data_IF_523155927809
#
_entry.id   IF_523155927809
#
_cell.length_a   1.000
_cell.length_b   1.000
_cell.length_c   1.000
_cell.angle_alpha   90.00
_cell.angle_beta   90.00
_cell.angle_gamma   90.00
#
_symmetry.space_group_name_H-M   'P 1'
#
loop_
_entity.id
_entity.type
_entity.pdbx_description
1 polymer ?
#
# COMPACT_ATOMS: atom_id res chain seq x y z
N UNK A 1 -66.18 -23.19 22.36
CA UNK A 1 -65.14 -24.29 21.85
C UNK A 1 -64.20 -24.07 21.17
N UNK A 2 -62.55 -24.45 21.32
CA UNK A 2 -61.91 -24.32 20.82
C UNK A 2 -61.52 -24.47 19.19
N UNK A 3 -60.71 -24.19 18.61
CA UNK A 3 -59.83 -24.31 17.87
C UNK A 3 -58.36 -23.29 17.83
N UNK A 4 -57.12 -23.88 18.38
CA UNK A 4 -56.22 -23.50 17.96
C UNK A 4 -55.91 -23.79 16.72
N UNK A 5 -55.03 -23.48 15.61
CA UNK A 5 -54.29 -24.37 14.21
C UNK A 5 -52.76 -23.63 14.87
N UNK A 6 -52.12 -24.87 15.01
CA UNK A 6 -50.65 -25.30 15.73
C UNK A 6 -49.99 -25.00 14.03
N UNK A 7 -49.02 -24.22 13.83
CA UNK A 7 -48.15 -23.95 12.75
C UNK A 7 -47.59 -25.51 12.91
N UNK A 8 -47.43 -25.75 11.23
CA UNK A 8 -46.21 -26.93 11.01
C UNK A 8 -45.40 -26.49 10.24
N UNK A 9 -43.77 -26.43 10.78
CA UNK A 9 -42.67 -26.03 10.14
C UNK A 9 -42.40 -27.42 9.08
N UNK A 10 -42.29 -27.46 8.13
CA UNK A 10 -41.93 -28.45 7.25
C UNK A 10 -40.35 -28.21 7.21
N UNK A 11 -39.65 -29.02 7.80
CA UNK A 11 -38.20 -28.98 7.57
C UNK A 11 -37.84 -30.81 6.81
N UNK A 12 -37.76 -30.31 5.66
CA UNK A 12 -37.79 -31.61 4.91
C UNK A 12 -35.90 -31.79 5.08
N UNK A 13 -35.99 -33.21 5.71
CA UNK A 13 -34.48 -33.41 6.09
C UNK A 13 -33.32 -33.41 4.83
N UNK A 14 -33.86 -34.10 4.04
CA UNK A 14 -33.07 -34.46 2.56
C UNK A 14 -32.15 -33.18 2.08
N UNK A 15 -33.00 -31.75 1.94
CA UNK A 15 -31.94 -30.56 1.64
C UNK A 15 -30.94 -30.24 2.17
N UNK A 16 -31.19 -30.33 3.71
CA UNK A 16 -30.05 -29.56 4.79
C UNK A 16 -28.76 -31.11 4.82
N UNK A 17 -29.30 -32.20 4.25
CA UNK A 17 -28.00 -32.99 4.71
C UNK A 17 -27.47 -32.92 3.23
N UNK A 18 -27.76 -32.62 2.14
CA UNK A 18 -27.18 -32.23 0.78
C UNK A 18 -26.67 -30.84 0.83
N UNK A 19 -26.85 -30.12 1.37
CA UNK A 19 -26.06 -28.97 1.76
C UNK A 19 -24.91 -28.94 2.69
N UNK A 20 -25.37 -29.62 3.89
CA UNK A 20 -24.04 -29.96 4.62
C UNK A 20 -22.88 -30.67 4.22
N UNK A 21 -23.24 -31.76 3.38
CA UNK A 21 -22.26 -32.40 2.43
C UNK A 21 -21.58 -32.27 1.62
N UNK A 22 -22.38 -31.13 0.91
CA UNK A 22 -22.22 -29.98 0.19
C UNK A 22 -20.52 -29.29 0.52
N UNK A 23 -20.85 -28.17 1.35
CA UNK A 23 -20.59 -27.47 2.28
C UNK A 23 -19.24 -28.31 2.51
N UNK A 24 -19.18 -29.15 3.09
CA UNK A 24 -18.11 -30.16 3.71
C UNK A 24 -17.06 -30.70 2.64
N UNK A 25 -17.71 -30.97 1.68
CA UNK A 25 -16.69 -31.31 1.10
C UNK A 25 -16.30 -29.83 -0.29
N UNK A 26 -16.29 -28.81 -0.26
CA UNK A 26 -16.09 -27.68 -0.54
C UNK A 26 -15.21 -27.28 0.45
N UNK A 27 -15.30 -27.11 1.69
CA UNK A 27 -14.47 -27.11 2.78
C UNK A 27 -13.17 -27.83 2.78
N UNK A 28 -13.18 -29.14 2.27
CA UNK A 28 -12.39 -30.72 2.02
C UNK A 28 -11.77 -30.19 1.14
N UNK A 29 -12.10 -29.61 -0.40
CA UNK A 29 -11.50 -29.05 -1.78
C UNK A 29 -10.36 -27.59 -0.96
N UNK A 30 -11.29 -26.75 -0.15
CA UNK A 30 -10.33 -25.55 -0.02
C UNK A 30 -9.24 -25.86 0.71
N UNK A 31 -9.64 -27.09 1.84
CA UNK A 31 -8.36 -27.30 2.74
C UNK A 31 -7.32 -28.06 1.78
N UNK A 32 -7.27 -29.10 0.87
CA UNK A 32 -6.25 -29.43 -0.66
C UNK A 32 -5.83 -28.49 -0.67
N UNK A 33 -6.34 -26.99 -1.14
CA UNK A 33 -5.23 -26.33 -1.71
C UNK A 33 -4.53 -25.87 -0.56
N UNK A 34 -4.46 -25.29 0.47
CA UNK A 34 -4.16 -24.85 1.83
C UNK A 34 -2.92 -25.29 1.88
N UNK A 35 -2.80 -27.14 1.84
CA UNK A 35 -2.08 -28.09 2.61
C UNK A 35 -0.70 -28.03 1.41
N UNK A 36 -1.00 -28.11 -0.27
CA UNK A 36 -0.19 -27.52 -1.13
C UNK A 36 -0.01 -26.46 -1.32
N UNK A 37 0.79 -25.56 -0.99
CA UNK A 37 1.32 -24.12 -1.43
C UNK A 37 2.35 -24.77 -2.69
N UNK A 38 1.67 -24.78 -3.94
CA UNK A 38 2.59 -24.59 -4.92
C UNK A 38 2.82 -23.77 -5.73
N UNK A 39 4.04 -23.43 -5.45
CA UNK A 39 4.79 -21.78 -5.85
C UNK A 39 3.81 -20.91 -6.91
N UNK A 40 3.03 -20.17 -6.35
CA UNK A 40 2.37 -19.05 -6.75
C UNK A 40 3.25 -18.54 -8.02
N UNK A 41 3.94 -19.25 -9.19
CA UNK A 41 4.36 -18.59 -10.07
C UNK A 41 3.80 -17.49 -10.76
N UNK A 42 2.40 -16.80 -10.45
CA UNK A 42 2.15 -15.72 -10.51
C UNK A 42 3.00 -14.27 -10.23
N UNK A 43 3.46 -14.28 -9.28
CA UNK A 43 4.64 -13.03 -9.52
C UNK A 43 5.81 -13.36 -10.09
N UNK A 44 5.87 -12.65 -11.67
CA UNK A 44 6.72 -13.14 -12.50
C UNK A 44 8.10 -12.46 -11.47
N UNK A 45 8.76 -13.27 -10.91
CA UNK A 45 9.87 -12.58 -10.13
C UNK A 45 11.15 -12.33 -11.57
N UNK A 46 11.03 -11.12 -12.15
CA UNK A 46 11.91 -10.74 -13.50
C UNK A 46 13.42 -11.12 -12.79
N UNK A 47 14.51 -12.19 -12.99
CA UNK A 47 15.91 -12.30 -12.55
C UNK A 47 16.41 -10.72 -12.92
N UNK A 48 17.62 -10.29 -12.47
CA UNK A 48 18.73 -9.80 -12.50
C UNK A 48 19.04 -9.43 -14.15
N UNK A 49 19.09 -8.30 -14.65
CA UNK A 49 18.65 -7.03 -14.28
C UNK A 49 17.21 -6.33 -14.67
N UNK A 50 16.12 -7.23 -15.53
CA UNK A 50 14.71 -6.89 -15.73
C UNK A 50 14.17 -6.11 -14.33
N UNK A 51 14.04 -6.79 -13.24
CA UNK A 51 12.58 -6.16 -12.13
C UNK A 51 13.78 -5.08 -11.94
N UNK A 52 14.96 -5.03 -11.90
CA UNK A 52 15.24 -3.13 -11.33
C UNK A 52 15.26 -2.24 -12.23
N UNK A 53 15.11 -2.47 -13.69
CA UNK A 53 14.54 -1.15 -14.35
C UNK A 53 13.62 -1.44 -14.35
N UNK A 54 12.64 -1.77 -14.61
CA UNK A 54 11.71 -1.76 -14.22
C UNK A 54 10.34 -0.84 -13.25
N UNK A 55 11.29 -1.63 -12.00
CA UNK A 55 11.31 -0.92 -10.64
C UNK A 55 11.91 1.05 -10.92
N UNK A 56 12.87 1.16 -11.28
CA UNK A 56 13.23 2.26 -11.70
C UNK A 56 12.41 3.19 -12.62
N UNK A 57 11.82 2.56 -13.66
CA UNK A 57 10.99 2.97 -13.84
C UNK A 57 9.83 3.38 -12.97
N UNK A 58 9.14 2.70 -12.33
CA UNK A 58 8.39 2.99 -11.77
C UNK A 58 8.49 3.79 -10.82
N UNK A 59 9.55 4.24 -10.10
CA UNK A 59 9.92 5.15 -9.53
C UNK A 59 9.60 6.38 -10.27
N UNK A 60 10.32 6.79 -11.57
CA UNK A 60 10.28 8.00 -12.85
C UNK A 60 9.03 8.04 -13.15
N UNK A 61 8.24 7.64 -12.96
CA UNK A 61 6.91 7.44 -13.32
C UNK A 61 5.48 8.28 -12.34
N UNK A 62 6.09 7.80 -11.00
CA UNK A 62 5.52 8.27 -10.06
C UNK A 62 5.94 9.38 -9.56
N UNK A 63 7.82 9.82 -9.80
CA UNK A 63 7.81 11.04 -9.49
C UNK A 63 6.93 11.92 -11.04
N UNK A 64 6.90 12.22 -11.97
CA UNK A 64 6.06 12.66 -13.03
C UNK A 64 4.85 12.97 -12.92
N UNK A 65 3.74 11.80 -12.16
CA UNK A 65 2.95 11.95 -12.04
C UNK A 65 2.52 12.64 -10.07
N UNK A 66 3.49 12.48 -9.51
CA UNK A 66 3.46 14.09 -8.07
C UNK A 66 4.11 15.33 -8.79
N UNK A 67 4.94 15.27 -9.40
CA UNK A 67 5.12 16.87 -10.00
C UNK A 67 3.64 17.19 -10.80
N UNK A 68 3.27 16.47 -11.68
CA UNK A 68 2.09 16.83 -12.70
C UNK A 68 0.89 17.23 -11.72
N UNK A 69 0.48 16.34 -10.72
CA UNK A 69 -0.09 16.95 -9.64
C UNK A 69 0.04 17.71 -8.99
N UNK A 70 1.47 18.40 -8.42
CA UNK A 70 1.71 19.69 -7.32
C UNK A 70 1.58 20.60 -8.87
N UNK A 71 1.96 20.66 -9.91
CA UNK A 71 1.85 21.61 -10.47
C UNK A 71 0.51 21.86 -11.32
N UNK A 72 -0.73 20.94 -11.22
CA UNK A 72 -1.90 20.61 -11.63
C UNK A 72 -2.49 21.97 -10.27
N UNK A 73 -2.71 21.52 -9.04
CA UNK A 73 -2.90 22.04 -7.74
C UNK A 73 -2.40 23.60 -7.79
N UNK A 74 -1.38 23.66 -8.01
CA UNK A 74 -0.56 25.20 -8.00
C UNK A 74 -1.16 26.26 -8.94
N UNK A 75 -1.14 25.62 -10.21
CA UNK A 75 -1.84 26.50 -11.15
C UNK A 75 -3.67 26.38 -11.07
N UNK A 76 -4.19 25.41 -10.83
CA UNK A 76 -5.25 25.38 -11.19
C UNK A 76 -6.29 25.00 -9.65
N UNK A 77 -6.06 25.54 -8.64
CA UNK A 77 -6.37 25.57 -6.90
C UNK A 77 -7.92 24.78 -7.13
N UNK A 78 -8.28 23.59 -6.87
CA UNK A 78 -9.49 22.92 -7.25
C UNK A 78 -10.15 23.75 -5.47
N UNK A 79 -9.48 23.53 -4.54
CA UNK A 79 -10.16 24.33 -3.30
C UNK A 79 -9.54 25.27 -2.54
N UNK A 80 -9.68 25.51 -1.49
CA UNK A 80 -8.84 26.61 -0.49
C UNK A 80 -8.89 25.52 0.85
N UNK A 81 -7.85 26.01 1.97
CA UNK A 81 -8.20 25.25 2.97
C UNK A 81 -6.88 24.42 3.35
N UNK A 82 -7.00 24.28 4.87
CA UNK A 82 -5.77 23.11 5.28
C UNK A 82 -5.55 21.63 4.78
N UNK A 83 -7.07 21.45 4.46
CA UNK A 83 -6.98 20.28 3.60
C UNK A 83 -6.09 19.89 2.19
N UNK A 84 -6.18 20.96 1.45
CA UNK A 84 -5.52 21.22 0.45
C UNK A 84 -3.72 21.25 0.60
N UNK A 85 -3.71 21.82 1.44
CA UNK A 85 -2.34 22.29 2.33
C UNK A 85 -2.07 20.81 2.85
N UNK A 86 -1.92 20.00 3.76
CA UNK A 86 -1.53 18.93 3.94
C UNK A 86 -1.52 17.88 2.59
N UNK A 87 -2.66 17.95 1.76
CA UNK A 87 -2.70 17.06 0.42
C UNK A 87 -1.62 17.50 -0.34
N UNK A 88 -1.07 19.10 0.04
CA UNK A 88 0.37 19.70 -1.37
C UNK A 88 1.31 19.05 -0.03
N UNK A 89 1.44 18.75 0.80
CA UNK A 89 2.85 18.53 1.69
C UNK A 89 2.80 17.06 1.58
N UNK A 90 1.85 16.34 1.79
CA UNK A 90 2.11 14.47 1.69
C UNK A 90 2.38 14.58 0.02
N UNK A 91 2.32 15.07 -0.85
CA UNK A 91 3.12 15.13 -2.23
C UNK A 91 4.24 15.18 -2.25
N UNK A 92 4.97 16.56 -1.75
CA UNK A 92 5.93 17.08 -1.56
C UNK A 92 6.88 16.03 -0.58
N UNK A 93 6.59 15.29 0.35
CA UNK A 93 7.28 14.10 1.03
C UNK A 93 7.53 12.90 0.12
N UNK A 94 6.32 12.50 -0.47
CA UNK A 94 6.39 11.29 -0.77
C UNK A 94 7.51 11.52 -2.04
N UNK A 95 7.45 13.04 -2.84
CA UNK A 95 8.42 13.17 -3.84
C UNK A 95 9.78 13.42 -3.58
N UNK A 96 10.00 13.72 -2.55
CA UNK A 96 11.62 13.23 -1.72
C UNK A 96 12.05 12.25 -1.38
N UNK A 97 10.81 11.16 -0.83
CA UNK A 97 11.17 9.50 -0.61
C UNK A 97 11.09 9.35 -1.73
N UNK A 98 10.65 9.55 -3.10
CA UNK A 98 10.84 8.87 -4.34
C UNK A 98 12.24 8.92 -4.76
N UNK A 99 12.25 10.22 -4.55
CA UNK A 99 13.99 10.37 -5.50
C UNK A 99 15.04 10.08 -4.22
N UNK A 100 14.86 10.07 -3.14
CA UNK A 100 15.59 9.33 -2.19
C UNK A 100 15.90 7.62 -2.32
N UNK A 101 14.71 6.98 -2.46
CA UNK A 101 14.19 5.45 -2.75
C UNK A 101 15.35 5.30 -4.11
N UNK A 102 14.49 6.15 -5.03
CA UNK A 102 15.81 6.02 -6.39
C UNK A 102 16.85 6.27 -6.61
N UNK A 103 17.84 7.26 -5.40
CA UNK A 103 18.91 7.54 -5.34
C UNK A 103 19.58 6.03 -4.85
N UNK A 104 18.98 5.44 -3.87
CA UNK A 104 19.79 4.41 -3.16
C UNK A 104 20.11 3.39 -4.18
N UNK A 105 19.00 2.88 -5.07
CA UNK A 105 18.98 1.67 -6.09
C UNK A 105 19.76 1.96 -6.85
N UNK A 106 19.95 3.51 -7.27
CA UNK A 106 21.16 3.88 -8.33
C UNK A 106 22.65 3.68 -7.40
N UNK A 107 22.77 3.64 -6.47
CA UNK A 107 24.02 3.76 -5.47
C UNK A 107 24.49 2.22 -5.40
N UNK A 108 22.95 1.28 -5.19
CA UNK A 108 23.27 -0.04 -4.90
C UNK A 108 23.98 -0.64 -5.99
N UNK A 109 23.62 0.24 -7.71
CA UNK A 109 23.89 -0.25 -8.58
C UNK A 109 26.03 0.08 -8.97
N UNK A 110 26.20 0.75 -7.96
CA UNK A 110 27.62 1.46 -8.02
C UNK A 110 28.52 0.71 -6.91
N UNK A 111 27.55 0.37 -5.80
CA UNK A 111 28.67 -0.35 -4.91
C UNK A 111 29.00 -1.78 -5.38
N UNK A 112 30.71 -2.25 -5.39
CA UNK A 112 31.05 -3.36 -5.15
C UNK A 112 30.60 -4.28 -4.45
N UNK A 113 30.40 -5.72 -4.75
CA UNK A 113 29.44 -6.75 -4.32
C UNK A 113 30.08 -7.27 -3.20
N UNK A 114 31.57 -6.69 -2.44
CA UNK A 114 32.26 -6.60 -1.39
C UNK A 114 31.61 -5.87 -0.35
N UNK A 115 31.10 -4.39 -0.36
CA UNK A 115 30.92 -3.48 -0.15
C UNK A 115 29.51 -3.41 0.89
N UNK A 116 28.53 -4.27 0.65
CA UNK A 116 27.30 -4.25 1.91
C UNK A 116 27.46 -5.94 2.67
N UNK A 117 27.74 -6.29 3.70
CA UNK A 117 28.40 -7.33 4.53
C UNK A 117 26.54 -7.83 4.35
N UNK A 118 26.19 -8.52 3.27
CA UNK A 118 24.84 -8.96 3.98
C UNK A 118 24.96 -10.11 4.41
N UNK A 119 25.19 -10.04 5.18
CA UNK A 119 25.16 -10.81 6.69
C UNK A 119 23.21 -11.84 6.80
N UNK A 120 23.33 -12.54 6.58
CA UNK A 120 21.81 -13.46 6.37
C UNK A 120 21.28 -13.43 7.68
N UNK A 121 21.73 -12.50 8.43
CA UNK A 121 20.97 -11.73 9.67
C UNK A 121 20.46 -10.58 9.89
N UNK A 122 19.51 -10.39 10.65
CA UNK A 122 19.02 -8.78 10.54
C UNK A 122 19.69 -8.21 11.30
N UNK A 123 20.79 -8.98 12.24
CA UNK A 123 21.62 -7.99 13.54
C UNK A 123 22.57 -7.80 12.67
N UNK A 124 23.57 -8.19 11.31
CA UNK A 124 24.51 -8.26 10.78
C UNK A 124 25.01 -7.10 9.65
N UNK A 125 24.18 -6.00 9.89
CA UNK A 125 24.21 -4.80 9.39
C UNK A 125 25.05 -3.98 10.38
N UNK A 126 26.66 -4.49 9.97
CA UNK A 126 27.46 -3.59 10.88
C UNK A 126 28.25 -2.93 9.39
N UNK A 127 28.59 -1.03 8.97
CA UNK A 127 28.96 -0.55 8.80
C UNK A 127 30.41 -1.31 8.11
N UNK A 128 31.05 -1.81 8.17
CA UNK A 128 32.44 -2.26 7.43
C UNK A 128 32.99 -0.71 7.06
N UNK A 129 33.76 -0.41 8.01
CA UNK A 129 34.77 0.98 7.53
C UNK A 129 35.46 0.53 6.22
N UNK A 130 35.78 2.26 5.46
CA UNK A 130 35.17 3.48 5.97
C UNK A 130 34.47 3.80 5.56
N UNK A 131 33.68 4.84 6.49
CA UNK A 131 32.91 5.36 6.25
C UNK A 131 32.75 7.14 5.45
N UNK A 132 32.66 6.14 4.15
CA UNK A 132 32.70 7.32 2.75
C UNK A 132 31.48 8.05 2.79
N UNK A 133 31.39 9.44 2.06
CA UNK A 133 30.00 10.03 1.76
C UNK A 133 28.92 9.07 1.34
N UNK A 134 29.11 8.10 0.21
CA UNK A 134 28.70 7.01 -0.61
C UNK A 134 27.81 6.33 0.33
N UNK A 135 28.87 5.85 1.25
CA UNK A 135 27.73 4.71 2.13
C UNK A 135 26.96 5.52 3.13
N UNK A 136 27.18 6.77 3.74
CA UNK A 136 26.92 7.53 4.47
C UNK A 136 25.11 7.83 3.57
N UNK A 137 25.21 7.90 2.57
CA UNK A 137 24.02 8.53 1.39
C UNK A 137 22.96 7.35 1.51
N UNK A 138 24.07 6.14 1.46
CA UNK A 138 23.25 4.60 1.50
C UNK A 138 22.38 4.43 2.39
N UNK A 139 22.79 4.65 3.69
CA UNK A 139 22.72 4.22 5.42
C UNK A 139 21.58 5.36 5.35
N UNK A 140 21.37 6.99 5.18
CA UNK A 140 20.25 7.49 5.04
C UNK A 140 19.27 7.55 4.18
N UNK A 141 19.61 6.87 3.32
CA UNK A 141 18.64 6.62 1.95
C UNK A 141 17.84 5.07 2.07
N UNK A 142 18.26 4.48 2.85
CA UNK A 142 17.71 3.27 3.48
C UNK A 142 16.59 3.43 4.54
N UNK A 143 16.69 4.27 5.09
CA UNK A 143 15.65 5.21 6.08
C UNK A 143 14.90 5.38 5.24
N UNK A 144 13.85 4.56 4.82
CA UNK A 144 12.35 5.09 4.75
C UNK A 144 11.69 5.90 4.88
N UNK A 145 11.61 5.49 6.55
CA UNK A 145 10.69 5.78 7.33
C UNK A 145 10.68 7.51 7.25
N UNK A 146 11.98 8.33 7.07
CA UNK A 146 12.42 9.42 6.92
C UNK A 146 11.27 10.69 6.37
N UNK A 147 11.07 10.34 5.04
CA UNK A 147 9.87 10.75 4.24
C UNK A 147 8.77 10.61 4.33
N UNK A 148 8.80 8.83 3.62
CA UNK A 148 7.39 7.93 3.93
C UNK A 148 6.11 8.64 4.82
N UNK A 149 6.67 8.53 6.20
CA UNK A 149 5.90 8.18 7.35
C UNK A 149 5.33 9.91 7.31
N UNK A 150 5.88 11.18 7.05
CA UNK A 150 5.41 12.29 7.63
C UNK A 150 4.41 12.39 6.04
N UNK A 151 4.85 12.20 4.65
CA UNK A 151 4.27 11.72 3.75
C UNK A 151 2.66 10.73 4.00
N UNK A 152 2.51 10.12 4.53
CA UNK A 152 1.50 9.08 4.96
C UNK A 152 0.50 9.99 6.02
N UNK A 153 1.30 11.10 7.15
CA UNK A 153 0.52 11.51 7.85
C UNK A 153 -0.26 12.33 7.50
N UNK A 154 0.20 13.39 6.28
CA UNK A 154 -0.13 14.25 5.72
C UNK A 154 -1.13 13.66 5.03
N UNK A 155 -0.94 12.89 4.61
CA UNK A 155 -2.27 11.98 3.31
C UNK A 155 -3.49 11.79 4.15
N UNK A 156 -3.45 11.26 5.09
CA UNK A 156 -4.27 10.81 6.16
C UNK A 156 -5.21 12.45 6.57
N UNK A 157 -4.29 12.94 7.43
CA UNK A 157 -4.97 14.61 7.71
C UNK A 157 -5.75 15.24 6.50
N UNK A 158 -5.09 15.18 5.20
CA UNK A 158 -5.54 15.79 4.03
C UNK A 158 -7.07 15.14 3.86
N UNK A 159 -7.31 13.95 3.68
CA UNK A 159 -8.48 13.02 3.61
C UNK A 159 -9.48 13.29 4.66
N UNK A 160 -8.99 13.13 5.85
CA UNK A 160 -10.41 13.40 7.34
C UNK A 160 -10.76 14.76 6.91
N UNK A 161 -10.05 15.73 6.60
CA UNK A 161 -10.18 16.93 6.22
C UNK A 161 -11.26 17.43 4.86
N UNK A 162 -10.62 16.55 4.26
CA UNK A 162 -12.01 16.60 3.16
C UNK A 162 -13.57 15.91 3.42
N UNK A 163 -13.33 14.39 4.48
CA UNK A 163 -14.73 13.73 4.73
C UNK A 163 -15.23 15.06 5.44
N UNK A 164 -14.72 15.70 6.31
CA UNK A 164 -15.48 16.54 7.17
C UNK A 164 -16.03 17.49 5.81
N UNK A 165 -15.83 18.19 5.45
CA UNK A 165 -15.83 19.56 4.13
C UNK A 165 -17.43 18.64 3.33
N UNK A 166 -17.15 17.21 3.10
CA UNK A 166 -18.13 17.09 2.36
C UNK A 166 -19.12 16.66 2.62
N UNK A 167 -19.47 16.04 4.82
CA UNK A 167 -20.23 16.57 5.20
C UNK A 167 -20.83 17.27 5.52
N UNK A 168 -20.38 18.40 6.30
CA UNK A 168 -21.06 19.91 6.11
C UNK A 168 -21.29 20.81 4.66
N UNK A 169 -20.90 20.25 3.60
CA UNK A 169 -21.44 20.50 2.59
C UNK A 169 -22.98 20.06 2.34
N UNK A 170 -23.71 18.30 1.92
CA UNK A 170 -24.56 17.58 2.31
C UNK A 170 -25.36 18.56 3.62
N UNK A 171 -24.96 18.72 4.69
CA UNK A 171 -26.34 19.16 5.40
C UNK A 171 -26.43 20.50 5.35
N UNK A 172 -25.93 21.10 4.39
CA UNK A 172 -25.87 22.88 4.03
C UNK A 172 -26.56 23.03 2.71
N UNK A 173 -26.81 21.55 2.31
CA UNK A 173 -27.60 21.70 0.91
C UNK A 173 -29.36 21.49 1.51
N UNK A 174 -29.16 20.39 2.37
CA UNK A 174 -30.68 19.94 2.59
C UNK A 174 -31.42 21.03 3.51
N UNK A 175 -31.01 21.74 4.44
CA UNK A 175 -31.53 22.62 5.30
C UNK A 175 -31.30 24.19 4.62
N UNK A 176 -31.15 24.08 2.80
CA UNK A 176 -31.46 25.53 2.25
C UNK A 176 -32.19 25.30 1.41
N UNK A 177 -33.34 24.45 1.00
CA UNK A 177 -34.10 23.89 0.08
C UNK A 177 -35.72 23.89 0.68
#
# INVERSE_FOLDING_TARGET
MSNIRSGQHDTRPGIFLSRVFRLGFILFLLSGLAVFPQEARALQVHDSPEGLYVHQMAHLFFAAALVFLLVLIHYRPIGKGKAWGYFKLSLFFFLLWNIDTFGVHWLTLRLPEGAIINGGSLMEHQLAGPLTLERLAYYFGRLDHLFCVPGMWFLVLSLRQFSVQSEKQEDSGENGS
#
